data_IF_108165377977
#
_entry.id   IF_108165377977
#
_cell.length_a   1.000
_cell.length_b   1.000
_cell.length_c   1.000
_cell.angle_alpha   90.00
_cell.angle_beta   90.00
_cell.angle_gamma   90.00
#
_symmetry.space_group_name_H-M   'P 1'
#
loop_
_entity.id
_entity.type
_entity.pdbx_description
1 polymer ?
#
# COMPACT_ATOMS: atom_id res chain seq x y z
N UNK A 1 12.70 -2.69 12.02
CA UNK A 1 11.68 -3.11 11.04
C UNK A 1 10.98 -2.28 10.82
N UNK A 2 10.27 -1.86 9.69
CA UNK A 2 9.17 -1.07 9.56
C UNK A 2 8.10 -1.63 9.51
N UNK A 3 6.58 -0.67 9.09
CA UNK A 3 5.65 -1.57 8.60
C UNK A 3 3.99 -0.15 8.18
N UNK A 4 3.62 -0.85 7.37
CA UNK A 4 2.45 0.12 6.89
C UNK A 4 1.60 -0.83 6.44
N UNK A 5 0.29 -0.26 6.71
CA UNK A 5 -1.22 -0.26 5.93
C UNK A 5 -1.40 0.20 4.91
N UNK A 6 -1.00 1.00 4.19
CA UNK A 6 -1.34 1.89 3.47
C UNK A 6 -0.92 1.49 2.06
N UNK A 7 -1.07 0.16 2.00
CA UNK A 7 -0.47 -0.74 0.42
C UNK A 7 -2.09 -1.09 0.23
N UNK A 8 -2.14 -1.59 -1.01
CA UNK A 8 -3.25 -2.21 -1.51
C UNK A 8 -3.18 -2.69 -3.17
N UNK A 9 -3.73 -3.91 -3.34
CA UNK A 9 -3.83 -4.41 -5.25
C UNK A 9 -5.00 -4.86 -5.28
N UNK A 10 -5.08 -4.55 -6.79
CA UNK A 10 -6.46 -4.51 -7.41
C UNK A 10 -7.01 -5.42 -7.20
N UNK A 11 -8.89 -5.31 -6.34
CA UNK A 11 -9.50 -6.07 -6.02
C UNK A 11 -9.59 -7.48 -6.48
N UNK A 12 -10.02 -8.77 -6.41
CA UNK A 12 -9.21 -10.02 -6.99
C UNK A 12 -8.02 -10.61 -6.71
N UNK A 13 -7.38 -9.83 -6.46
CA UNK A 13 -5.70 -10.22 -6.79
C UNK A 13 -4.70 -9.97 -5.14
N UNK A 14 -5.87 -10.15 -4.08
CA UNK A 14 -5.05 -9.93 -3.12
C UNK A 14 -4.30 -11.50 -2.38
N UNK A 15 -5.14 -12.44 -2.28
CA UNK A 15 -4.50 -13.30 -1.89
C UNK A 15 -2.92 -13.71 -2.86
N UNK A 16 -3.22 -13.65 -4.00
CA UNK A 16 -2.28 -14.10 -5.04
C UNK A 16 -1.00 -13.60 -5.04
N UNK A 17 -1.02 -12.08 -4.79
CA UNK A 17 -0.24 -11.52 -4.71
C UNK A 17 0.47 -11.80 -3.92
N UNK A 18 -0.36 -11.20 -2.42
CA UNK A 18 0.42 -11.68 -0.96
C UNK A 18 1.39 -12.93 -1.03
N UNK A 19 0.34 -14.20 -1.11
CA UNK A 19 1.17 -15.54 -1.46
C UNK A 19 2.78 -14.90 -2.50
N UNK A 20 2.50 -14.46 -3.48
CA UNK A 20 3.27 -14.45 -4.37
C UNK A 20 4.80 -13.57 -3.57
N UNK A 21 4.07 -12.07 -3.09
CA UNK A 21 5.27 -11.64 -2.56
C UNK A 21 5.90 -12.02 -1.34
N UNK A 22 5.02 -12.68 -0.46
CA UNK A 22 6.13 -13.45 0.63
C UNK A 22 6.45 -14.75 -0.12
N UNK A 23 6.18 -15.29 -0.63
CA UNK A 23 7.77 -16.23 -1.70
C UNK A 23 8.44 -15.93 -1.95
N UNK A 24 8.95 -15.11 -2.77
CA UNK A 24 9.91 -13.79 -3.72
C UNK A 24 10.85 -13.69 -2.14
N UNK A 25 10.04 -12.77 -0.99
CA UNK A 25 10.60 -12.65 0.01
C UNK A 25 11.74 -13.71 0.42
N UNK A 26 10.99 -14.85 0.92
CA UNK A 26 11.64 -15.80 1.26
C UNK A 26 12.83 -16.66 0.21
N UNK A 27 12.56 -16.76 -0.64
CA UNK A 27 13.74 -17.19 -2.08
C UNK A 27 14.79 -16.07 -1.79
N UNK A 28 14.62 -14.84 -1.41
CA UNK A 28 15.50 -13.81 -1.44
C UNK A 28 16.16 -13.31 -0.10
N UNK A 29 15.76 -14.28 0.91
CA UNK A 29 15.75 -13.94 2.53
C UNK A 29 15.68 -12.44 3.17
N UNK A 30 14.65 -11.82 1.98
CA UNK A 30 14.39 -10.48 2.37
C UNK A 30 13.96 -10.01 3.73
N UNK A 31 13.65 -9.51 4.93
CA UNK A 31 12.72 -9.53 5.95
C UNK A 31 11.95 -8.64 4.94
N UNK A 32 10.99 -9.95 4.86
CA UNK A 32 9.41 -8.71 4.51
C UNK A 32 8.28 -9.72 4.79
N UNK A 33 7.15 -9.73 4.99
CA UNK A 33 5.48 -10.16 5.25
C UNK A 33 4.45 -9.54 4.76
N UNK A 34 3.89 -9.99 3.98
CA UNK A 34 2.88 -9.14 3.63
C UNK A 34 1.67 -9.83 4.33
N UNK A 35 0.54 -9.39 4.79
CA UNK A 35 -0.66 -9.79 5.59
C UNK A 35 -2.00 -9.17 5.25
N UNK A 36 -3.13 -9.94 4.87
CA UNK A 36 -4.16 -9.40 4.43
C UNK A 36 -4.99 -8.04 5.61
N UNK A 37 -5.51 -6.87 4.91
CA UNK A 37 -5.98 -6.38 5.91
C UNK A 37 -7.59 -6.37 6.34
N UNK A 38 -8.20 -7.29 5.24
CA UNK A 38 -9.39 -7.19 5.22
C UNK A 38 -10.30 -5.96 4.98
N UNK A 39 -10.07 -5.02 4.09
CA UNK A 39 -10.08 -3.71 4.27
C UNK A 39 -10.35 -3.46 2.47
N UNK A 40 -10.98 -2.78 2.48
CA UNK A 40 -11.05 -2.26 0.75
C UNK A 40 -10.98 -0.96 0.96
N UNK A 41 -9.96 -0.39 -0.25
CA UNK A 41 -10.62 0.98 -0.96
C UNK A 41 -11.04 1.26 -2.20
N UNK A 42 -12.31 1.51 -2.57
CA UNK A 42 -12.37 2.45 -3.69
C UNK A 42 -12.52 3.49 -3.87
N UNK A 43 -11.61 4.00 -4.77
CA UNK A 43 -11.32 5.45 -5.72
C UNK A 43 -12.23 5.61 -6.66
N UNK A 44 -11.96 6.99 -6.94
CA UNK A 44 -13.71 7.18 -8.13
C UNK A 44 -12.39 7.37 -9.12
N UNK A 45 -10.99 7.27 -9.37
CA UNK A 45 -10.05 7.38 -10.54
C UNK A 45 -9.70 6.18 -11.05
N UNK A 46 -9.38 5.47 -9.69
CA UNK A 46 -8.49 4.44 -9.90
C UNK A 46 -8.97 2.26 -10.03
N UNK A 47 -9.98 2.19 -9.33
CA UNK A 47 -10.95 1.64 -8.73
C UNK A 47 -10.94 1.01 -7.62
N UNK A 48 -11.43 -0.51 -6.91
CA UNK A 48 -11.40 -0.84 -5.59
C UNK A 48 -9.83 -1.90 -5.34
N UNK A 49 -9.31 -1.22 -4.50
CA UNK A 49 -8.36 -2.05 -4.05
C UNK A 49 -8.48 -2.68 -2.53
N UNK A 50 -7.93 -3.87 -2.42
CA UNK A 50 -7.52 -5.15 -1.47
C UNK A 50 -6.23 -4.39 -0.57
N UNK A 51 -6.44 -4.10 0.66
CA UNK A 51 -5.53 -3.39 1.02
C UNK A 51 -4.98 -4.23 2.06
N UNK A 52 -3.31 -4.04 2.46
CA UNK A 52 -2.78 -4.87 3.08
C UNK A 52 -1.58 -4.46 3.71
N UNK A 53 -1.20 -5.16 5.28
CA UNK A 53 -0.28 -4.71 5.91
C UNK A 53 0.99 -5.68 5.71
N UNK A 54 2.18 -4.69 5.69
CA UNK A 54 3.45 -5.72 6.02
C UNK A 54 4.51 -5.46 7.16
N UNK A 55 5.47 -6.09 7.52
CA UNK A 55 6.51 -5.80 8.28
C UNK A 55 7.50 -6.21 7.96
N UNK A 56 8.72 -5.26 7.49
CA UNK A 56 9.89 -5.67 7.45
C UNK A 56 10.91 -4.08 7.15
N UNK A 57 11.91 -5.12 5.56
CA UNK A 57 12.14 -3.42 4.78
C UNK A 57 11.63 -2.92 4.00
N UNK A 58 11.45 -1.11 3.96
CA UNK A 58 10.44 -0.65 3.06
C UNK A 58 11.24 -0.46 1.51
N UNK A 59 12.19 -0.75 1.54
CA UNK A 59 13.05 -1.00 0.40
C UNK A 59 12.27 -2.07 -0.82
N UNK A 60 12.27 -3.46 -0.21
CA UNK A 60 11.54 -4.61 -0.43
C UNK A 60 10.48 -4.57 -0.48
N UNK A 61 9.48 -3.97 0.56
CA UNK A 61 8.16 -3.98 -0.17
C UNK A 61 7.35 -3.02 -1.59
N UNK A 62 8.14 -2.37 -1.43
CA UNK A 62 8.32 -1.21 -2.73
C UNK A 62 9.06 -2.14 -3.94
N UNK A 63 9.71 -2.83 -3.47
CA UNK A 63 10.21 -3.26 -4.57
C UNK A 63 9.28 -4.24 -5.39
N UNK A 64 9.02 -5.06 -3.85
CA UNK A 64 7.72 -5.92 -4.25
C UNK A 64 6.37 -6.13 -4.63
N UNK A 65 6.28 -5.10 -4.16
CA UNK A 65 4.53 -4.28 -4.92
C UNK A 65 4.60 -4.03 -6.03
N UNK A 66 5.78 -3.06 -6.95
CA UNK A 66 6.06 -2.85 -7.72
C UNK A 66 6.21 -4.30 -9.06
N UNK A 67 7.05 -4.84 -8.60
CA UNK A 67 6.84 -6.62 -9.14
C UNK A 67 6.02 -6.83 -10.03
N UNK A 68 5.01 -7.22 -8.33
CA UNK A 68 3.47 -7.95 -8.67
C UNK A 68 2.66 -6.75 -9.62
N UNK A 69 2.82 -5.90 -9.25
CA UNK A 69 1.77 -4.96 -10.53
C UNK A 69 2.28 -5.34 -11.67
N UNK A 70 3.93 -5.62 -12.14
CA UNK A 70 4.15 -5.52 -13.49
C UNK A 70 3.48 -7.09 -13.69
N UNK A 71 4.12 -8.22 -12.72
CA UNK A 71 3.75 -9.92 -13.34
C UNK A 71 2.38 -9.90 -13.50
N UNK A 72 1.05 -9.35 -12.45
CA UNK A 72 0.31 -9.60 -12.37
C UNK A 72 -0.61 -8.94 -13.44
N UNK A 73 0.03 -7.58 -14.12
CA UNK A 73 -0.49 -6.37 -15.07
C UNK A 73 -1.85 -6.20 -14.73
N UNK A 74 -1.45 -5.54 -12.99
CA UNK A 74 -2.93 -4.84 -12.19
C UNK A 74 -2.26 -3.49 -11.68
N UNK A 75 -3.27 -2.44 -11.33
CA UNK A 75 -3.16 -1.77 -10.45
C UNK A 75 -2.58 -1.95 -9.00
N UNK A 76 -1.49 -1.02 -8.12
CA UNK A 76 -1.78 -1.30 -7.25
C UNK A 76 -1.32 0.19 -5.93
N UNK A 77 -1.44 0.37 -4.98
CA UNK A 77 -1.28 1.41 -4.08
C UNK A 77 -0.07 0.96 -3.25
N UNK A 78 1.49 1.60 -3.83
CA UNK A 78 2.55 2.09 -2.68
C UNK A 78 2.25 2.85 -2.06
N UNK A 79 2.47 2.51 -0.58
CA UNK A 79 2.42 3.80 0.37
C UNK A 79 3.38 3.90 1.59
N UNK A 80 3.37 4.42 2.87
CA UNK A 80 4.57 4.50 3.55
C UNK A 80 5.12 5.94 3.19
N UNK A 81 4.77 7.13 2.79
CA UNK A 81 5.72 8.52 2.35
C UNK A 81 4.71 8.87 3.46
N UNK A 82 5.15 8.97 4.51
CA UNK A 82 4.52 9.26 5.63
C UNK A 82 5.62 10.97 5.83
N UNK A 83 4.82 11.85 5.81
CA UNK A 83 5.75 13.57 6.00
C UNK A 83 5.87 13.14 7.94
N UNK A 84 7.07 13.51 8.56
CA UNK A 84 7.95 13.74 9.66
C UNK A 84 7.18 14.91 10.26
N UNK A 85 5.94 15.83 10.40
CA UNK A 85 5.20 16.99 10.44
C UNK A 85 5.75 16.81 12.50
N UNK A 86 6.06 17.07 13.04
CA UNK A 86 6.20 17.27 14.74
C UNK A 86 5.06 17.90 15.22
N UNK A 87 4.02 18.50 14.86
CA UNK A 87 3.10 19.31 15.16
C UNK A 87 2.11 18.68 15.66
N UNK A 88 1.12 18.56 17.04
CA UNK A 88 0.29 17.37 17.76
C UNK A 88 -0.85 18.17 16.46
N UNK A 89 -0.74 17.18 15.66
CA UNK A 89 -2.65 16.89 15.21
C UNK A 89 -2.86 15.76 15.68
N UNK A 90 -4.17 15.62 15.73
CA UNK A 90 -5.24 14.95 15.65
C UNK A 90 -5.34 13.66 15.28
N UNK A 91 -4.52 13.84 13.97
CA UNK A 91 -4.61 12.47 12.84
C UNK A 91 -3.17 12.39 11.60
N UNK A 92 -3.01 11.39 11.87
CA UNK A 92 -1.73 10.60 11.02
C UNK A 92 -2.43 10.94 9.10
N UNK A 93 -1.30 11.22 8.37
CA UNK A 93 -1.38 11.47 6.86
C UNK A 93 -0.61 10.46 6.79
N UNK A 94 -0.71 10.11 5.45
CA UNK A 94 0.17 8.85 4.39
C UNK A 94 -0.10 9.33 3.23
N UNK A 95 1.01 9.85 2.55
CA UNK A 95 1.01 9.69 0.99
C UNK A 95 1.37 7.87 0.09
N UNK A 96 0.42 7.87 -0.70
CA UNK A 96 0.59 6.82 -1.83
C UNK A 96 0.22 7.46 -3.13
N UNK A 97 0.92 6.68 -3.87
CA UNK A 97 1.26 6.66 -5.25
C UNK A 97 0.40 5.36 -6.11
N UNK A 98 -0.51 5.20 -6.84
CA UNK A 98 -1.38 4.71 -7.83
C UNK A 98 -0.55 4.12 -9.18
N UNK A 99 0.04 2.50 -8.80
CA UNK A 99 1.00 2.33 -9.90
C UNK A 99 0.49 1.00 -10.85
N UNK A 100 0.76 1.09 -12.19
CA UNK A 100 0.51 -0.08 -13.12
C UNK A 100 1.92 0.05 -13.80
N UNK A 101 1.96 -1.62 -13.46
CA UNK A 101 4.08 -1.73 -13.33
C UNK A 101 4.46 -0.54 -12.85
N UNK A 102 5.59 -0.64 -14.04
CA UNK A 102 6.69 0.65 -13.30
C UNK A 102 6.34 2.32 -13.24
N UNK A 103 5.11 2.21 -13.93
CA UNK A 103 4.16 3.73 -14.30
C UNK A 103 3.62 3.88 -13.02
N UNK A 104 3.86 5.32 -12.55
CA UNK A 104 2.96 6.28 -11.73
C UNK A 104 1.72 6.53 -12.31
N UNK A 105 0.78 6.25 -11.90
CA UNK A 105 -0.50 7.02 -13.05
C UNK A 105 -1.31 8.12 -11.87
N UNK A 106 -1.13 8.19 -10.71
CA UNK A 106 -1.85 8.37 -9.72
C UNK A 106 -1.12 9.02 -8.62
N UNK A 107 -1.72 9.83 -7.86
CA UNK A 107 -1.27 10.10 -5.57
C UNK A 107 -2.82 10.08 -5.52
N UNK A 108 -2.35 9.15 -3.98
CA UNK A 108 -3.70 9.39 -3.11
C UNK A 108 -2.85 9.86 -1.58
N UNK A 109 -3.74 10.49 -0.93
CA UNK A 109 -4.04 11.10 0.56
C UNK A 109 -4.66 10.08 1.65
N UNK A 110 -3.93 9.52 2.41
CA UNK A 110 -4.44 8.57 3.13
C UNK A 110 -4.81 9.35 4.72
N UNK A 111 -5.81 9.49 5.38
CA UNK A 111 -6.08 10.07 6.50
C UNK A 111 -6.52 8.75 7.72
N UNK A 112 -5.93 8.84 8.92
CA UNK A 112 -6.29 7.87 9.98
C UNK A 112 -6.10 8.69 11.76
N UNK A 113 -6.56 8.46 11.98
CA UNK A 113 -7.31 8.83 13.47
C UNK A 113 -6.72 8.59 14.57
N UNK A 114 -5.60 9.24 15.26
CA UNK A 114 -5.12 8.59 16.43
C UNK A 114 -6.00 7.98 17.17
N UNK A 115 -7.09 8.67 17.76
CA UNK A 115 -8.25 8.12 18.39
C UNK A 115 -9.49 7.46 17.95
N UNK A 116 -9.80 6.48 18.28
CA UNK A 116 -11.11 6.00 17.92
C UNK A 116 -10.66 4.78 16.96
N UNK A 117 -11.27 4.93 15.82
CA UNK A 117 -11.01 4.01 14.39
C UNK A 117 -9.72 4.20 14.01
N UNK A 118 -8.77 3.55 13.53
CA UNK A 118 -7.42 3.63 13.15
C UNK A 118 -7.16 3.00 11.76
N UNK A 119 -8.26 2.80 11.03
CA UNK A 119 -7.72 2.20 9.48
C UNK A 119 -7.41 3.47 8.97
N UNK A 120 -6.49 3.20 7.87
CA UNK A 120 -6.66 4.41 6.72
C UNK A 120 -7.94 4.68 5.61
N UNK A 121 -8.55 6.00 5.67
CA UNK A 121 -9.00 6.48 5.12
C UNK A 121 -8.99 7.20 3.66
N UNK A 122 -8.95 7.15 2.51
CA UNK A 122 -8.85 7.94 1.03
C UNK A 122 -9.32 9.12 1.68
N UNK A 123 -8.74 10.07 1.55
CA UNK A 123 -9.09 11.61 1.41
C UNK A 123 -8.82 12.37 0.42
N UNK A 124 -8.14 12.23 -0.27
CA UNK A 124 -7.62 12.96 -1.91
C UNK A 124 -6.86 11.94 -2.72
N UNK A 125 -7.63 12.28 -4.18
CA UNK A 125 -6.71 11.16 -5.08
C UNK A 125 -6.52 12.42 -6.41
N UNK A 126 -5.63 12.25 -6.44
CA UNK A 126 -4.72 13.00 -7.95
C UNK A 126 -4.59 11.95 -9.42
N UNK A 127 -5.33 12.53 -10.30
CA UNK A 127 -4.97 11.66 -11.95
C UNK A 127 -3.53 12.61 -12.55
N UNK A 128 -2.32 11.65 -12.36
CA UNK A 128 -1.91 12.39 -13.70
C UNK A 128 -1.86 11.94 -15.36
#
# INVERSE_FOLDING_TARGET
>A
MAGSESFGVESGFGEQVLEWMNSEAKKRKSKFEARSYNYEITTKNFGTFEMFSWIGDVKAARSLITKASRRFKIRVIEGGYRTKEKVLKTKKTDFAMVRKGDRVIGHLEFSSSLFGDTRWKLKTEERK
#
